data_IF_489569408297
#
_entry.id   IF_489569408297
#
_cell.length_a   1.000
_cell.length_b   1.000
_cell.length_c   1.000
_cell.angle_alpha   90.00
_cell.angle_beta   90.00
_cell.angle_gamma   90.00
#
_symmetry.space_group_name_H-M   'P 1'
#
loop_
_entity.id
_entity.type
_entity.pdbx_description
1 polymer ?
#
# COMPACT_ATOMS: atom_id res chain seq x y z
N UNK A 1 -27.65 -1.87 -24.17
CA UNK A 1 -26.69 -1.11 -23.37
C UNK A 1 -25.72 -1.99 -23.34
N UNK A 2 -24.29 -1.53 -23.56
CA UNK A 2 -23.62 -2.19 -23.56
C UNK A 2 -22.79 -2.01 -21.96
N UNK A 3 -22.68 -3.37 -21.39
CA UNK A 3 -21.78 -3.56 -20.13
C UNK A 3 -20.77 -3.34 -20.29
N UNK A 4 -20.66 -2.02 -19.30
CA UNK A 4 -19.27 -1.69 -19.00
C UNK A 4 -18.02 -2.64 -18.65
N UNK A 5 -17.00 -2.65 -19.83
CA UNK A 5 -16.12 -3.65 -19.24
C UNK A 5 -15.05 -4.11 -18.51
N UNK A 6 -14.90 -2.68 -17.27
CA UNK A 6 -14.24 -2.63 -16.69
C UNK A 6 -14.63 -1.75 -15.55
N UNK A 7 -14.21 -2.32 -14.24
CA UNK A 7 -14.52 -1.59 -12.73
C UNK A 7 -13.45 -0.50 -12.89
N UNK A 8 -14.55 0.89 -12.30
CA UNK A 8 -13.69 1.81 -11.65
C UNK A 8 -13.49 2.49 -10.39
N UNK A 9 -12.11 3.12 -10.11
CA UNK A 9 -11.94 3.40 -8.86
C UNK A 9 -11.83 4.63 -8.45
N UNK A 10 -12.44 4.93 -7.08
CA UNK A 10 -12.38 6.33 -7.44
C UNK A 10 -11.16 7.44 -7.03
N UNK A 11 -10.67 8.47 -7.37
CA UNK A 11 -9.41 9.02 -7.55
C UNK A 11 -9.92 10.62 -7.21
N UNK A 12 -9.11 11.55 -6.58
CA UNK A 12 -8.92 12.88 -5.67
C UNK A 12 -7.54 13.22 -6.95
N UNK A 13 -7.32 13.06 -7.63
CA UNK A 13 -5.85 13.07 -8.44
C UNK A 13 -6.35 14.65 -9.45
N UNK A 14 -5.31 15.77 -8.97
CA UNK A 14 -4.84 16.71 -9.50
C UNK A 14 -3.81 16.67 -11.03
N UNK A 15 -4.53 16.85 -12.11
CA UNK A 15 -3.90 16.65 -13.58
C UNK A 15 -3.56 17.88 -13.96
N UNK A 16 -2.34 17.82 -15.30
CA UNK A 16 -2.77 18.58 -16.18
C UNK A 16 -3.24 17.62 -18.23
N UNK A 17 -3.30 18.67 -18.44
CA UNK A 17 -3.83 18.03 -20.09
C UNK A 17 -3.35 18.93 -21.24
N UNK A 18 -2.51 18.77 -22.49
CA UNK A 18 -2.28 19.24 -23.20
C UNK A 18 -3.17 19.28 -24.46
N UNK A 19 -3.72 20.42 -25.40
CA UNK A 19 -4.39 20.10 -26.42
C UNK A 19 -3.66 21.56 -27.37
N UNK A 20 -3.76 21.40 -28.53
CA UNK A 20 -3.06 22.63 -29.53
C UNK A 20 -1.90 23.14 -28.80
N UNK A 21 -1.48 22.82 -27.85
CA UNK A 21 0.06 23.12 -27.25
C UNK A 21 -0.63 24.42 -26.41
N UNK A 22 -2.01 24.08 -25.73
CA UNK A 22 -2.14 24.25 -24.47
C UNK A 22 -2.09 23.68 -23.55
N UNK A 23 -1.67 23.98 -22.32
CA UNK A 23 -1.75 23.64 -20.97
C UNK A 23 -3.22 23.77 -19.89
N UNK A 24 -3.75 22.62 -19.82
CA UNK A 24 -5.03 22.85 -19.15
C UNK A 24 -5.24 22.40 -17.70
N UNK A 25 -5.95 22.33 -16.59
CA UNK A 25 -5.90 21.62 -15.47
C UNK A 25 -6.82 21.18 -15.10
N UNK A 26 -7.01 19.84 -14.46
CA UNK A 26 -8.24 19.10 -14.19
C UNK A 26 -8.59 18.11 -12.89
N UNK A 27 -9.10 17.54 -12.87
CA UNK A 27 -9.55 16.66 -11.45
C UNK A 27 -9.79 15.08 -12.65
N UNK A 28 -9.22 14.22 -11.94
CA UNK A 28 -9.39 12.61 -12.32
C UNK A 28 -10.26 12.29 -10.97
N UNK A 29 -11.65 12.22 -11.43
CA UNK A 29 -12.44 11.72 -10.47
C UNK A 29 -12.51 10.08 -10.24
N UNK A 30 -12.81 9.18 -11.56
CA UNK A 30 -12.42 7.94 -11.49
C UNK A 30 -11.72 7.46 -12.51
N UNK A 31 -10.73 6.45 -12.21
CA UNK A 31 -10.17 5.62 -13.09
C UNK A 31 -10.29 4.24 -13.05
N UNK A 32 -9.82 3.73 -14.57
CA UNK A 32 -10.23 2.48 -15.03
C UNK A 32 -8.82 2.13 -15.96
N UNK A 33 -8.30 0.66 -16.17
CA UNK A 33 -7.14 0.12 -17.23
C UNK A 33 -8.04 0.67 -18.53
N UNK A 34 -8.59 1.20 -18.93
CA UNK A 34 -9.29 1.25 -20.37
C UNK A 34 -9.73 2.87 -20.38
N UNK A 35 -9.66 3.89 -18.98
CA UNK A 35 -9.87 5.39 -19.33
C UNK A 35 -9.93 5.76 -18.00
N UNK A 36 -10.64 7.02 -18.23
CA UNK A 36 -10.62 8.21 -16.87
C UNK A 36 -11.89 8.97 -17.04
N UNK A 37 -12.72 9.82 -15.98
CA UNK A 37 -13.30 10.78 -15.68
C UNK A 37 -12.31 12.07 -15.20
N UNK A 38 -12.35 12.75 -16.44
CA UNK A 38 -11.81 14.33 -15.77
C UNK A 38 -12.94 15.12 -15.38
N UNK A 39 -13.03 15.95 -14.87
CA UNK A 39 -13.60 17.24 -14.10
C UNK A 39 -12.49 18.29 -14.48
N UNK A 40 -13.26 19.17 -15.38
CA UNK A 40 -12.22 20.38 -15.69
C UNK A 40 -13.42 21.62 -16.09
N UNK A 41 -12.92 22.80 -16.32
CA UNK A 41 -13.37 23.50 -16.81
C UNK A 41 -13.31 23.82 -18.26
N UNK A 42 -12.63 23.47 -18.94
CA UNK A 42 -12.75 23.42 -20.69
C UNK A 42 -13.13 21.59 -21.07
N UNK A 43 -13.48 21.40 -21.91
CA UNK A 43 -14.11 20.47 -22.90
C UNK A 43 -13.99 20.21 -23.87
N UNK A 44 -13.54 19.13 -24.64
CA UNK A 44 -12.59 19.18 -25.53
C UNK A 44 -14.05 18.35 -26.47
N UNK A 45 -14.18 18.62 -27.54
CA UNK A 45 -15.21 17.85 -28.43
C UNK A 45 -15.07 15.70 -28.43
N UNK A 46 -15.95 15.39 -28.50
CA UNK A 46 -15.94 14.18 -28.85
C UNK A 46 -15.59 13.58 -29.44
N UNK A 47 -14.30 12.41 -29.78
CA UNK A 47 -13.25 11.92 -30.17
C UNK A 47 -11.81 13.12 -30.47
N UNK A 48 -12.23 13.93 -29.58
CA UNK A 48 -10.54 14.36 -29.52
C UNK A 48 -9.56 13.74 -28.96
N UNK A 49 -8.26 14.41 -29.35
CA UNK A 49 -7.26 12.84 -28.96
C UNK A 49 -6.15 14.60 -28.13
N UNK A 50 -5.91 13.86 -26.95
CA UNK A 50 -5.22 14.81 -26.18
C UNK A 50 -4.12 14.02 -25.19
N UNK A 51 -2.72 14.86 -24.79
CA UNK A 51 -2.39 13.86 -23.43
C UNK A 51 -2.71 14.58 -22.42
N UNK A 52 -2.72 14.12 -21.31
CA UNK A 52 -2.84 13.61 -20.01
C UNK A 52 -2.01 13.58 -19.29
N UNK A 53 -1.44 14.25 -18.37
CA UNK A 53 0.04 14.30 -17.36
C UNK A 53 -0.44 13.90 -16.16
N UNK A 54 -0.09 12.83 -15.61
CA UNK A 54 -0.51 12.34 -14.40
C UNK A 54 0.55 11.80 -13.53
N UNK A 55 0.85 12.66 -12.24
CA UNK A 55 1.89 12.19 -11.43
C UNK A 55 1.78 10.74 -10.50
N UNK A 56 2.63 10.08 -10.87
CA UNK A 56 3.19 8.86 -10.04
C UNK A 56 4.04 8.87 -9.56
N UNK A 57 4.16 8.94 -8.33
CA UNK A 57 5.54 8.66 -7.68
C UNK A 57 6.36 10.16 -7.94
N UNK A 58 7.50 10.22 -8.67
CA UNK A 58 8.48 10.90 -8.86
C UNK A 58 8.42 11.09 -10.00
N UNK A 59 7.55 10.72 -10.84
CA UNK A 59 7.43 10.40 -12.48
C UNK A 59 6.26 11.09 -13.01
N UNK A 60 6.17 11.82 -13.87
CA UNK A 60 4.81 12.63 -14.46
C UNK A 60 4.74 11.55 -15.90
N UNK A 61 3.62 11.01 -16.35
CA UNK A 61 3.37 10.02 -16.86
C UNK A 61 2.85 10.68 -18.07
N UNK A 62 2.62 10.79 -19.29
CA UNK A 62 1.94 11.22 -20.74
C UNK A 62 1.34 10.17 -21.11
N UNK A 63 0.03 10.37 -20.72
CA UNK A 63 -0.69 9.42 -21.12
C UNK A 63 -1.95 9.88 -22.94
N UNK A 64 -1.85 9.56 -23.75
CA UNK A 64 -2.88 9.93 -24.66
C UNK A 64 -4.13 8.94 -24.50
N UNK A 65 -4.91 10.04 -24.39
CA UNK A 65 -6.59 9.79 -24.58
C UNK A 65 -7.09 10.27 -25.27
N UNK A 66 -8.30 9.65 -25.42
CA UNK A 66 -9.38 10.30 -26.67
C UNK A 66 -10.80 10.50 -25.98
N UNK A 67 -11.70 11.22 -26.22
CA UNK A 67 -12.49 11.87 -25.46
C UNK A 67 -13.70 11.14 -26.56
N UNK A 68 -14.55 10.04 -25.28
CA UNK A 68 -15.98 9.73 -25.60
C UNK A 68 -16.70 9.90 -25.17
N UNK A 69 -17.05 10.52 -24.34
CA UNK A 69 -18.28 11.18 -23.94
C UNK A 69 -17.88 12.79 -22.78
N UNK A 70 -19.30 13.78 -23.14
CA UNK A 70 -18.91 14.87 -22.32
C UNK A 70 -20.24 14.87 -21.83
N UNK A 71 -20.09 15.46 -19.90
CA UNK A 71 -21.36 15.05 -19.65
C UNK A 71 -21.98 16.71 -19.18
N UNK A 72 -22.77 17.29 -19.55
CA UNK A 72 -23.53 18.23 -19.59
C UNK A 72 -23.52 19.40 -18.45
N UNK A 73 -23.33 20.85 -18.89
CA UNK A 73 -23.09 21.47 -17.63
C UNK A 73 -23.98 22.01 -17.09
N UNK A 74 -25.23 21.67 -17.22
CA UNK A 74 -26.53 21.60 -16.50
C UNK A 74 -26.50 20.48 -15.52
N UNK A 75 -26.03 19.53 -15.37
CA UNK A 75 -25.94 18.57 -14.13
C UNK A 75 -24.11 19.03 -13.26
N UNK A 76 -24.10 18.50 -12.01
CA UNK A 76 -23.56 18.98 -10.80
C UNK A 76 -22.12 18.62 -11.21
N UNK A 77 -22.40 17.97 -12.01
CA UNK A 77 -20.61 17.74 -12.46
C UNK A 77 -20.13 18.06 -14.48
N UNK A 78 -19.09 18.81 -14.23
CA UNK A 78 -19.02 18.65 -15.62
C UNK A 78 -17.48 18.48 -15.97
N UNK A 79 -17.45 17.93 -17.04
CA UNK A 79 -16.27 17.10 -17.25
C UNK A 79 -16.42 15.79 -18.31
N UNK A 80 -15.23 15.11 -18.29
CA UNK A 80 -15.26 14.33 -19.75
C UNK A 80 -14.89 13.02 -19.43
N UNK A 81 -15.27 11.84 -20.28
CA UNK A 81 -14.88 10.53 -20.22
C UNK A 81 -14.09 10.34 -21.37
N UNK A 82 -12.85 9.79 -20.64
CA UNK A 82 -11.77 9.49 -22.19
C UNK A 82 -11.40 8.22 -22.07
N UNK A 83 -10.85 7.85 -23.39
CA UNK A 83 -10.53 6.29 -23.23
C UNK A 83 -8.83 6.40 -23.29
N UNK A 84 -7.85 5.66 -22.78
CA UNK A 84 -6.30 5.95 -23.08
C UNK A 84 -6.48 4.70 -23.93
N UNK A 85 -5.86 5.52 -25.33
CA UNK A 85 -5.23 5.08 -26.33
C UNK A 85 -3.99 3.74 -26.03
N UNK A 86 -3.06 4.08 -25.42
CA UNK A 86 -2.14 3.17 -24.95
C UNK A 86 -1.48 2.90 -23.37
N UNK A 87 -1.94 2.60 -22.79
CA UNK A 87 -1.49 2.94 -21.12
C UNK A 87 -0.39 2.07 -20.98
N UNK A 88 0.62 2.82 -20.46
CA UNK A 88 1.58 2.12 -19.93
C UNK A 88 1.76 1.15 -18.61
N UNK A 89 1.99 0.60 -18.08
CA UNK A 89 2.22 -0.46 -17.00
C UNK A 89 2.29 0.28 -16.20
N UNK A 90 2.92 1.14 -15.70
CA UNK A 90 3.30 1.73 -14.61
C UNK A 90 1.55 2.62 -14.38
N UNK A 91 1.02 3.32 -15.31
CA UNK A 91 -0.66 3.60 -15.12
C UNK A 91 -1.35 2.67 -14.59
N UNK A 92 -1.05 1.51 -15.42
CA UNK A 92 -2.04 0.03 -15.00
C UNK A 92 -1.80 -0.63 -13.46
N UNK A 93 -0.70 -0.55 -13.13
CA UNK A 93 -0.69 -0.51 -11.81
C UNK A 93 -1.19 0.40 -10.96
N UNK A 94 -0.58 1.59 -11.03
CA UNK A 94 -1.53 2.59 -10.20
C UNK A 94 -3.39 2.38 -10.82
N UNK A 95 -3.60 2.28 -11.28
CA UNK A 95 -5.03 1.75 -11.32
C UNK A 95 -5.44 0.56 -10.15
N UNK A 96 -3.96 -0.63 -10.52
CA UNK A 96 -4.69 -1.51 -10.05
C UNK A 96 -4.01 -1.30 -8.53
N UNK A 97 -3.58 -0.63 -7.80
CA UNK A 97 -2.82 -0.26 -6.53
C UNK A 97 -4.22 0.36 -6.26
N UNK A 98 -5.03 1.66 -6.91
CA UNK A 98 -6.35 2.34 -6.35
C UNK A 98 -7.68 1.72 -6.38
N UNK A 99 -7.63 0.81 -7.26
CA UNK A 99 -8.82 -0.33 -7.09
C UNK A 99 -8.57 -1.32 -5.79
N UNK A 100 -7.68 -1.96 -5.79
CA UNK A 100 -7.47 -2.43 -4.36
C UNK A 100 -7.52 -1.54 -3.02
N UNK A 101 -7.33 -0.09 -3.13
CA UNK A 101 -7.70 0.48 -2.05
C UNK A 101 -8.63 0.59 -1.94
N UNK A 102 -9.82 0.73 -3.11
CA UNK A 102 -11.30 1.29 -2.66
C UNK A 102 -11.78 0.02 -2.52
N UNK A 103 -11.14 -1.71 -2.77
CA UNK A 103 -11.69 -2.63 -2.52
C UNK A 103 -11.60 -3.00 -0.77
N UNK A 104 -10.34 -2.58 -0.53
CA UNK A 104 -9.88 -2.70 1.04
C UNK A 104 -10.56 -1.64 2.13
N UNK A 105 -11.16 -0.33 0.87
CA UNK A 105 -12.07 0.71 2.18
C UNK A 105 -14.01 -0.09 2.37
N UNK A 106 -13.87 -0.99 1.31
CA UNK A 106 -15.34 -1.99 1.43
C UNK A 106 -14.80 -3.26 2.56
N UNK A 107 -14.30 -3.71 2.73
CA UNK A 107 -13.19 -4.39 3.18
C UNK A 107 -12.81 -4.58 4.34
N UNK A 108 -12.10 -2.93 4.80
CA UNK A 108 -11.90 -2.73 6.16
C UNK A 108 -12.92 -2.33 6.58
N UNK A 109 -14.39 -2.35 6.16
CA UNK A 109 -15.30 -2.71 7.38
C UNK A 109 -15.80 -4.09 8.00
N UNK A 110 -15.11 -4.66 7.51
CA UNK A 110 -14.78 -6.62 8.42
C UNK A 110 -13.50 -6.30 8.88
N UNK A 111 -14.07 -5.77 10.43
CA UNK A 111 -12.65 -5.65 11.21
C UNK A 111 -12.19 -7.03 12.06
N UNK A 112 -10.16 -6.84 11.05
CA UNK A 112 -9.59 -7.54 10.86
C UNK A 112 -9.28 -8.01 12.66
N UNK A 113 -9.57 -9.46 13.10
CA UNK A 113 -9.42 -10.02 13.88
C UNK A 113 -7.63 -10.56 14.44
N UNK A 114 -6.89 -10.04 15.31
CA UNK A 114 -5.82 -10.01 15.77
C UNK A 114 -6.10 -11.00 16.88
N UNK A 115 -5.07 -12.33 16.83
CA UNK A 115 -4.58 -13.19 17.86
C UNK A 115 -3.44 -12.83 18.18
N UNK A 116 -2.74 -13.01 19.46
CA UNK A 116 -1.64 -12.95 19.86
C UNK A 116 -1.17 -14.09 20.36
N UNK A 117 -0.27 -15.28 19.91
CA UNK A 117 0.49 -15.92 20.43
C UNK A 117 1.32 -15.78 22.26
N UNK A 118 0.54 -16.19 23.19
CA UNK A 118 1.44 -15.87 24.78
C UNK A 118 2.27 -16.56 24.95
N UNK A 119 2.97 -17.21 24.32
CA UNK A 119 4.19 -18.00 24.34
C UNK A 119 5.04 -17.27 23.23
N UNK A 120 4.99 -16.32 22.51
CA UNK A 120 5.75 -15.59 21.84
C UNK A 120 5.53 -14.32 21.12
N UNK A 121 4.57 -13.80 21.40
CA UNK A 121 4.32 -12.64 20.79
C UNK A 121 3.84 -12.87 19.52
N UNK A 122 3.93 -13.58 18.74
CA UNK A 122 3.16 -13.82 17.39
C UNK A 122 2.11 -13.29 17.11
N UNK A 123 1.39 -12.49 15.85
CA UNK A 123 0.16 -12.09 15.49
C UNK A 123 -0.35 -12.93 14.56
N UNK A 124 -1.46 -13.90 14.62
CA UNK A 124 -2.22 -14.22 13.82
C UNK A 124 -3.17 -13.41 12.96
N UNK A 125 -3.91 -13.33 12.14
CA UNK A 125 -4.30 -12.23 11.15
C UNK A 125 -5.87 -13.01 10.72
N UNK A 126 -7.12 -12.77 11.33
CA UNK A 126 -8.68 -13.47 10.51
C UNK A 126 -8.82 -14.50 11.07
N UNK A 127 -7.73 -15.71 11.44
CA UNK A 127 -7.39 -16.38 12.12
C UNK A 127 -6.63 -17.41 12.64
N UNK A 128 -6.66 -18.31 13.50
CA UNK A 128 -5.70 -18.97 14.78
C UNK A 128 -5.31 -19.96 13.94
N UNK A 129 -3.54 -20.21 13.73
CA UNK A 129 -3.31 -21.13 13.52
C UNK A 129 -3.66 -22.66 13.90
N UNK A 130 -3.45 -23.56 13.85
CA UNK A 130 -3.38 -24.75 14.43
C UNK A 130 -2.53 -25.17 15.36
N UNK A 131 -1.10 -24.71 15.12
CA UNK A 131 -0.03 -24.47 15.40
C UNK A 131 0.83 -23.02 15.37
N UNK A 132 1.43 -22.49 16.40
CA UNK A 132 2.23 -21.07 16.46
C UNK A 132 2.98 -21.69 15.26
N UNK A 133 3.38 -20.67 14.49
CA UNK A 133 4.41 -20.70 13.16
C UNK A 133 5.86 -20.56 14.03
N UNK A 134 5.91 -19.75 14.65
CA UNK A 134 7.41 -19.75 15.48
C UNK A 134 7.53 -20.08 16.46
N UNK A 135 6.85 -20.47 17.36
CA UNK A 135 7.02 -21.36 18.41
C UNK A 135 6.70 -22.84 18.62
N UNK A 136 5.59 -23.01 17.43
CA UNK A 136 4.98 -24.85 18.16
C UNK A 136 4.05 -24.44 19.08
N UNK A 137 3.41 -23.29 19.23
CA UNK A 137 2.59 -23.66 20.70
C UNK A 137 0.96 -23.83 20.09
N UNK A 138 -0.12 -24.62 20.47
CA UNK A 138 -1.27 -24.62 20.28
C UNK A 138 -1.76 -23.43 19.66
N UNK A 139 -3.22 -24.01 19.28
CA UNK A 139 -4.10 -22.95 19.24
C UNK A 139 -4.83 -22.56 20.24
N UNK A 140 -4.75 -23.36 21.54
CA UNK A 140 -5.42 -22.74 22.73
C UNK A 140 -4.24 -21.59 23.43
N UNK A 141 -3.00 -21.48 23.05
CA UNK A 141 -2.51 -20.53 23.31
C UNK A 141 -2.32 -18.88 22.42
N UNK A 142 -3.55 -18.82 21.93
CA UNK A 142 -3.97 -17.64 20.65
C UNK A 142 -5.21 -16.88 21.42
N UNK A 143 -4.93 -15.62 21.62
CA UNK A 143 -6.16 -14.91 22.49
C UNK A 143 -6.17 -14.12 21.74
N UNK A 144 -7.26 -13.74 21.35
CA UNK A 144 -8.15 -12.32 20.36
C UNK A 144 -7.72 -11.23 21.12
N UNK A 145 -6.91 -10.37 20.71
CA UNK A 145 -6.69 -8.87 20.84
C UNK A 145 -6.97 -7.89 20.13
N UNK A 146 -7.96 -7.44 20.31
CA UNK A 146 -8.33 -6.53 19.36
C UNK A 146 -7.19 -5.19 18.82
N UNK A 147 -6.66 -4.79 20.14
CA UNK A 147 -5.55 -4.03 20.35
C UNK A 147 -4.52 -3.81 20.20
N UNK A 148 -3.87 -5.30 19.86
CA UNK A 148 -2.72 -5.53 19.82
C UNK A 148 -1.59 -5.07 19.76
N UNK A 149 -1.84 -4.23 17.85
CA UNK A 149 -0.71 -3.74 17.59
C UNK A 149 -1.58 -1.84 17.37
N UNK A 150 -0.16 -0.99 17.50
CA UNK A 150 -0.65 0.20 17.00
C UNK A 150 0.16 0.61 15.82
N UNK A 151 -0.60 1.20 14.61
CA UNK A 151 -0.62 1.58 13.64
C UNK A 151 -0.36 3.48 13.65
N UNK A 152 -0.13 3.83 12.35
CA UNK A 152 0.11 5.15 12.30
C UNK A 152 -1.55 5.88 12.63
N UNK A 153 -2.48 4.62 11.87
CA UNK A 153 -4.40 5.23 11.92
C UNK A 153 -4.60 5.66 13.47
N UNK A 154 -3.91 5.37 14.33
CA UNK A 154 -4.22 5.10 16.21
C UNK A 154 -3.77 6.23 16.20
N UNK A 155 -3.14 7.38 15.71
CA UNK A 155 -3.06 8.60 16.03
C UNK A 155 -3.40 9.99 15.70
N UNK A 156 -4.21 10.99 16.07
CA UNK A 156 -4.11 12.29 15.08
C UNK A 156 -2.54 12.78 14.97
N UNK A 157 -2.07 12.76 15.84
CA UNK A 157 -0.51 13.76 15.74
C UNK A 157 0.23 12.53 16.17
N UNK A 158 1.71 12.39 15.09
CA UNK A 158 2.47 11.72 15.67
C UNK A 158 3.91 12.39 16.13
N UNK A 159 3.93 12.12 17.89
CA UNK A 159 5.17 12.66 18.26
C UNK A 159 6.40 11.97 18.07
N UNK A 160 7.44 11.99 19.09
CA UNK A 160 8.58 11.92 18.98
C UNK A 160 8.54 10.05 19.80
N UNK A 161 7.27 10.13 20.68
CA UNK A 161 7.35 8.73 20.86
C UNK A 161 7.11 7.81 20.03
N UNK A 162 6.03 7.70 19.43
CA UNK A 162 5.58 6.87 17.77
C UNK A 162 6.31 7.52 16.72
N UNK A 163 7.21 8.40 16.75
CA UNK A 163 8.52 8.25 16.07
C UNK A 163 9.46 7.17 16.08
N UNK A 164 9.87 6.89 17.14
CA UNK A 164 10.87 5.87 17.79
C UNK A 164 10.36 4.52 17.69
N UNK A 165 9.23 4.23 17.53
CA UNK A 165 8.56 2.63 17.64
C UNK A 165 7.75 2.13 16.17
N UNK A 166 7.41 3.13 15.15
CA UNK A 166 7.18 2.64 14.38
C UNK A 166 8.03 2.28 13.06
N UNK A 167 7.72 1.06 12.75
CA UNK A 167 8.64 0.31 11.62
C UNK A 167 8.46 1.45 10.08
N UNK A 168 9.91 1.93 9.75
CA UNK A 168 10.15 2.67 8.78
C UNK A 168 10.71 1.46 7.86
N UNK A 169 9.93 1.29 6.10
CA UNK A 169 9.98 0.22 5.42
C UNK A 169 10.27 1.15 4.05
N UNK A 170 11.58 0.77 3.39
CA UNK A 170 12.46 1.22 2.39
C UNK A 170 12.58 0.16 1.42
N UNK A 171 12.03 0.22 0.54
CA UNK A 171 12.01 -1.12 -1.03
C UNK A 171 12.17 0.05 -1.98
N UNK A 172 13.08 -1.20 -2.49
CA UNK A 172 14.18 -0.60 -3.56
C UNK A 172 13.81 -2.17 -4.87
N UNK A 173 13.83 -1.60 -5.91
CA UNK A 173 13.61 -2.60 -7.32
C UNK A 173 14.64 -2.80 -7.91
N UNK A 174 15.80 -3.74 -7.98
CA UNK A 174 16.76 -3.90 -8.62
C UNK A 174 16.10 -5.24 -9.45
N UNK A 175 16.51 -4.91 -10.69
CA UNK A 175 16.27 -5.74 -11.81
C UNK A 175 17.57 -6.61 -11.94
N UNK A 176 17.41 -7.68 -11.82
CA UNK A 176 18.86 -8.80 -11.76
C UNK A 176 19.11 -8.72 -13.41
N UNK A 177 20.07 -9.30 -13.21
CA UNK A 177 20.97 -9.07 -14.66
C UNK A 177 20.06 -10.21 -16.09
N UNK A 178 19.52 -11.43 -15.32
CA UNK A 178 18.66 -11.81 -15.74
C UNK A 178 17.26 -11.20 -15.32
N UNK A 179 16.83 -11.22 -16.72
CA UNK A 179 15.41 -10.57 -17.10
C UNK A 179 14.21 -11.33 -16.39
N UNK A 180 14.45 -12.63 -16.57
CA UNK A 180 13.32 -13.49 -14.87
C UNK A 180 13.51 -13.68 -13.60
N UNK A 181 13.96 -12.81 -13.25
CA UNK A 181 14.20 -12.59 -11.56
C UNK A 181 13.90 -11.32 -10.98
N UNK A 182 12.80 -11.21 -10.73
CA UNK A 182 12.43 -9.71 -10.16
C UNK A 182 12.94 -9.44 -8.43
N UNK A 183 14.11 -8.92 -8.35
CA UNK A 183 14.06 -9.15 -6.71
C UNK A 183 13.91 -7.68 -6.19
N UNK A 184 13.35 -7.80 -5.02
CA UNK A 184 13.04 -6.62 -3.83
C UNK A 184 13.64 -6.39 -2.85
N UNK A 185 14.52 -5.86 -2.52
CA UNK A 185 15.49 -5.29 -1.55
C UNK A 185 14.60 -4.47 -0.36
N UNK A 186 14.44 -5.11 0.49
CA UNK A 186 13.65 -4.51 1.62
C UNK A 186 14.54 -3.91 3.30
N UNK A 187 14.90 -3.06 3.19
CA UNK A 187 15.49 -2.05 4.33
C UNK A 187 14.32 -2.22 5.21
N UNK A 188 14.29 -2.50 6.63
CA UNK A 188 13.64 -2.09 7.62
C UNK A 188 14.61 -1.30 9.03
N UNK A 189 14.00 -0.30 9.49
CA UNK A 189 14.59 0.59 10.68
C UNK A 189 13.15 0.77 11.43
N UNK A 190 13.66 0.43 12.77
CA UNK A 190 12.41 0.56 13.53
C UNK A 190 12.78 1.87 13.97
N UNK A 191 11.52 3.28 13.85
CA UNK A 191 11.55 4.38 14.54
C UNK A 191 12.49 5.18 13.34
N UNK A 192 11.92 6.39 12.60
CA UNK A 192 12.51 7.95 12.14
C UNK A 192 13.47 8.43 13.32
N UNK A 193 13.12 8.35 14.51
CA UNK A 193 13.36 8.80 15.52
C UNK A 193 14.06 7.47 16.01
N UNK A 194 16.22 7.66 16.36
CA UNK A 194 16.59 5.94 16.96
C UNK A 194 15.98 5.70 18.13
N UNK A 195 15.76 4.25 18.46
CA UNK A 195 14.61 3.55 19.73
C UNK A 195 15.79 3.32 20.49
N UNK A 196 15.91 3.37 21.91
CA UNK A 196 16.63 2.53 22.52
C UNK A 196 17.05 1.59 22.77
N UNK A 197 18.01 0.91 23.27
CA UNK A 197 18.11 -0.48 22.86
C UNK A 197 18.47 -0.85 24.60
N UNK A 198 18.02 -0.27 25.37
CA UNK A 198 18.61 -0.46 26.41
C UNK A 198 17.42 -2.09 27.06
N UNK A 199 18.34 -2.90 28.41
CA UNK A 199 17.59 -4.12 28.69
C UNK A 199 16.09 -4.16 28.94
N UNK A 200 15.51 -2.63 29.60
CA UNK A 200 14.22 -2.05 29.99
C UNK A 200 13.66 -1.85 29.18
N UNK A 201 13.88 -1.39 28.07
CA UNK A 201 13.21 -0.50 26.61
C UNK A 201 13.67 -0.36 25.23
N UNK A 202 13.61 -2.00 24.71
CA UNK A 202 14.31 -2.14 23.80
C UNK A 202 13.25 -2.95 22.61
N UNK A 203 13.80 -2.51 21.10
CA UNK A 203 13.10 -3.75 20.45
C UNK A 203 13.35 -5.02 20.57
N UNK A 204 12.36 -6.00 20.80
CA UNK A 204 13.01 -7.65 21.21
C UNK A 204 13.13 -8.33 19.61
N UNK A 205 11.44 -8.14 18.66
CA UNK A 205 12.26 -8.33 17.27
C UNK A 205 11.45 -8.10 16.41
N UNK A 206 11.19 -8.11 15.44
CA UNK A 206 10.82 -7.60 13.91
C UNK A 206 10.75 -9.00 13.53
N UNK A 207 8.99 -9.04 13.46
CA UNK A 207 8.08 -10.19 12.30
C UNK A 207 7.94 -9.27 10.99
N UNK A 208 7.70 -10.67 10.40
CA UNK A 208 7.83 -9.91 8.63
C UNK A 208 6.73 -10.62 8.52
N UNK A 209 5.41 -9.85 7.84
CA UNK A 209 4.22 -10.81 6.83
C UNK A 209 3.92 -10.64 5.48
N UNK A 210 3.72 -11.18 5.02
CA UNK A 210 3.69 -10.77 3.36
C UNK A 210 1.84 -12.01 2.99
N UNK A 211 0.79 -10.87 1.97
CA UNK A 211 -0.09 -10.87 1.86
C UNK A 211 0.16 -11.13 -0.12
N UNK A 212 0.16 -11.81 -0.84
CA UNK A 212 -0.92 -11.96 -1.93
C UNK A 212 -1.60 -11.47 -2.61
N UNK A 213 -2.54 -10.61 -1.80
CA UNK A 213 -4.03 -10.38 -1.95
C UNK A 213 -4.90 -10.88 -1.80
N UNK A 214 -4.95 -12.31 -0.69
CA UNK A 214 -5.80 -13.31 -0.69
C UNK A 214 -6.15 -12.40 0.78
N UNK A 215 -6.64 -11.60 1.60
CA UNK A 215 -6.46 -11.42 2.99
C UNK A 215 -5.32 -12.54 3.55
N UNK A 216 -4.81 -12.90 3.04
CA UNK A 216 -3.96 -13.92 4.34
C UNK A 216 -2.73 -13.73 4.50
N UNK A 217 -2.38 -12.96 5.30
CA UNK A 217 -1.11 -12.44 5.78
C UNK A 217 -0.79 -13.87 6.37
N UNK A 218 0.57 -14.02 5.61
CA UNK A 218 1.41 -15.39 6.37
C UNK A 218 2.98 -14.53 6.96
N UNK A 219 3.16 -14.96 8.07
CA UNK A 219 4.59 -14.72 8.86
C UNK A 219 5.52 -15.43 7.80
N UNK A 220 6.79 -14.58 7.06
CA UNK A 220 7.52 -15.03 6.05
C UNK A 220 8.56 -15.65 7.06
N UNK A 221 9.08 -14.37 7.72
CA UNK A 221 10.22 -14.54 8.73
C UNK A 221 10.03 -13.60 10.62
N UNK A 222 10.84 -13.79 11.14
CA UNK A 222 11.10 -12.71 12.56
C UNK A 222 12.80 -12.71 12.69
N UNK A 223 13.04 -11.37 12.87
CA UNK A 223 14.05 -11.13 12.86
C UNK A 223 14.61 -10.59 14.74
N UNK A 224 14.83 -11.99 15.22
CA UNK A 224 15.38 -11.51 17.05
C UNK A 224 16.63 -10.63 17.26
N UNK A 225 16.13 -9.75 18.09
CA UNK A 225 17.15 -8.45 19.02
C UNK A 225 17.67 -9.08 19.84
N UNK A 226 18.29 -9.91 20.25
CA UNK A 226 18.39 -10.13 21.61
C UNK A 226 19.26 -9.52 22.30
N UNK A 227 20.88 -8.53 21.57
CA UNK A 227 20.94 -8.04 22.35
C UNK A 227 21.14 -6.46 22.16
N UNK A 228 21.67 -5.38 23.49
CA UNK A 228 22.12 -4.29 23.15
C UNK A 228 22.50 -3.70 22.01
N UNK A 229 23.51 -4.47 21.51
CA UNK A 229 24.56 -4.58 20.38
C UNK A 229 24.04 -4.21 19.37
N UNK A 230 23.23 -4.47 18.92
CA UNK A 230 22.15 -4.98 17.87
C UNK A 230 21.20 -3.86 17.62
N UNK A 231 21.40 -3.09 16.20
CA UNK A 231 20.45 -1.99 15.83
C UNK A 231 18.89 -2.71 15.80
N UNK A 232 18.05 -2.11 15.54
CA UNK A 232 16.57 -2.34 15.73
C UNK A 232 16.20 -2.23 14.28
N UNK A 233 17.53 -2.93 13.09
CA UNK A 233 17.16 -2.63 11.56
C UNK A 233 17.34 -4.39 10.77
N UNK A 234 16.92 -4.52 9.72
CA UNK A 234 17.23 -5.50 9.03
C UNK A 234 16.90 -5.24 7.30
N UNK A 235 18.21 -5.94 6.45
CA UNK A 235 17.57 -5.88 5.14
C UNK A 235 17.48 -7.41 4.74
N UNK A 236 16.75 -7.49 3.68
CA UNK A 236 16.43 -8.71 3.09
C UNK A 236 16.23 -8.66 1.99
N UNK A 237 16.45 -9.60 0.99
CA UNK A 237 15.52 -9.88 -0.37
C UNK A 237 14.24 -10.56 -0.46
N UNK A 238 13.51 -9.97 -0.87
CA UNK A 238 12.12 -10.68 -2.01
C UNK A 238 12.14 -11.18 -3.28
N UNK A 239 12.13 -12.59 -3.16
CA UNK A 239 11.77 -12.82 -4.67
C UNK A 239 10.67 -13.13 -5.12
N UNK A 240 9.94 -11.75 -5.45
CA UNK A 240 8.64 -11.84 -6.08
C UNK A 240 8.63 -11.39 -7.27
N UNK A 241 7.35 -12.74 -7.83
CA UNK A 241 7.34 -12.66 -9.41
C UNK A 241 5.99 -11.78 -9.21
N UNK A 242 5.36 -11.65 -7.83
CA UNK A 242 3.91 -11.28 -7.71
C UNK A 242 4.24 -9.71 -6.67
N UNK A 243 3.41 -8.99 -7.17
CA UNK A 243 2.63 -7.83 -6.28
C UNK A 243 1.93 -8.19 -4.43
N UNK A 244 2.30 -7.67 -3.83
CA UNK A 244 2.03 -8.00 -2.47
C UNK A 244 1.83 -7.09 -1.23
N UNK A 245 1.13 -7.33 0.11
CA UNK A 245 1.66 -6.03 1.14
C UNK A 245 2.46 -6.78 1.57
N UNK A 246 3.46 -5.94 2.03
CA UNK A 246 4.53 -6.49 3.29
C UNK A 246 3.82 -5.51 4.39
N UNK A 247 3.77 -6.32 5.74
CA UNK A 247 3.53 -6.16 7.53
C UNK A 247 4.75 -6.08 7.72
N UNK A 248 4.84 -5.10 8.56
CA UNK A 248 6.48 -5.24 9.51
C UNK A 248 5.71 -4.77 10.72
N UNK A 249 6.07 -5.77 11.56
CA UNK A 249 5.73 -5.81 13.13
C UNK A 249 7.17 -5.52 13.87
N UNK A 250 7.16 -4.48 14.42
CA UNK A 250 8.31 -4.05 16.03
C UNK A 250 7.71 -4.71 17.41
N UNK A 251 8.08 -4.81 17.80
CA UNK A 251 7.92 -5.52 19.53
C UNK A 251 8.84 -4.83 20.35
N UNK A 252 8.44 -3.83 21.00
CA UNK A 252 9.14 -3.18 22.22
C UNK A 252 8.40 -3.61 23.28
N UNK A 253 10.07 -4.36 23.89
CA UNK A 253 9.51 -4.62 25.72
C UNK A 253 8.46 -3.89 26.84
N UNK A 254 8.78 -2.60 26.78
CA UNK A 254 8.15 -1.71 27.36
C UNK A 254 6.88 -1.27 26.84
N UNK A 255 7.02 -1.11 25.22
CA UNK A 255 5.68 -0.48 24.62
C UNK A 255 4.39 -1.10 23.88
N UNK A 256 4.99 -2.25 23.67
CA UNK A 256 3.77 -3.41 23.14
C UNK A 256 4.52 -3.34 21.37
N UNK A 257 3.33 -3.75 20.96
CA UNK A 257 3.57 -3.93 19.27
C UNK A 257 3.17 -2.78 18.15
N UNK A 258 3.95 -2.58 17.29
CA UNK A 258 3.88 -1.66 16.54
C UNK A 258 4.00 -2.28 14.97
N UNK A 259 3.27 -1.30 13.85
CA UNK A 259 3.09 -1.96 12.87
C UNK A 259 2.96 -0.55 11.69
N UNK A 260 3.51 -1.16 10.50
CA UNK A 260 3.75 -0.28 9.39
C UNK A 260 3.41 -1.52 8.19
N UNK A 261 3.18 -0.86 6.57
CA UNK A 261 2.85 -1.85 5.72
C UNK A 261 2.55 -0.86 4.60
N UNK A 262 3.56 -1.63 3.81
CA UNK A 262 4.22 -1.71 2.49
C UNK A 262 3.64 -2.38 0.85
N UNK A 263 3.39 -1.76 0.04
CA UNK A 263 3.06 -2.55 -1.07
C UNK A 263 4.18 -3.30 -2.02
N UNK A 264 4.87 -3.87 -2.37
CA UNK A 264 5.71 -4.29 -3.05
C UNK A 264 5.36 -4.98 -4.03
#
# INVERSE_FOLDING_TARGET
>A
MEKRSADRTASNRKINFSFHNEIFAGTVTNMSENGMYINSKTLFPVKSEFDVYIQVREKVLSLPVKVRRLFNPSEKFTGMGVELLNPPDQYLDLVRILRWNCKDLKAAQQKIKKYTCNSCNHIAFNQTPTNCPLCNASIDDFIEYPHAIKTLSDFEEIGEFEKKHLPVITVSKEYGFTQDHRCIDVSVKVGEIRHDMDPENRIIFLDYYFDEFNNNRRCIARVNLNCKKMSPESTFRLNSITSGLLTVISHCNAHGTWMAEVRV
#
